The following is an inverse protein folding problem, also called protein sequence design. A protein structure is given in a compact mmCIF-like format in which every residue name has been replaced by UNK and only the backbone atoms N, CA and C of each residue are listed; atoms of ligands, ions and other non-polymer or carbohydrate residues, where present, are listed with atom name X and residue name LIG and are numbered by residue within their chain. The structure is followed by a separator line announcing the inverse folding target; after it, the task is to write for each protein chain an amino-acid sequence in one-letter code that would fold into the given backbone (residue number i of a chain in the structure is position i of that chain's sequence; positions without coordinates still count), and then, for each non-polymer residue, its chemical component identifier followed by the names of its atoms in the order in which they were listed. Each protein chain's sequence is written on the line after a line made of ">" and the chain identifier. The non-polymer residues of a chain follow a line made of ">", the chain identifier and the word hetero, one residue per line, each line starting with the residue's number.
data_IF_298582911405
#
_entry.id   IF_298582911405
#
_cell.length_a   1.000
_cell.length_b   1.000
_cell.length_c   1.000
_cell.angle_alpha   90.00
_cell.angle_beta   90.00
_cell.angle_gamma   90.00
#
_symmetry.space_group_name_H-M   'P 1'
#
loop_
_entity.id
_entity.type
_entity.pdbx_description
1 polymer ?
#
# COMPACT_ATOMS: atom_id res chain seq x y z
N UNK A 1 14.38 0.12 -63.81
CA UNK A 1 14.83 1.79 -63.71
C UNK A 1 13.17 1.92 -64.12
N UNK A 2 12.12 2.33 -63.30
CA UNK A 2 11.37 3.28 -63.59
C UNK A 2 10.33 4.03 -62.33
N UNK A 3 10.59 4.89 -61.52
CA UNK A 3 10.08 5.33 -60.55
C UNK A 3 8.94 5.95 -59.88
N UNK A 4 8.34 6.42 -59.10
CA UNK A 4 7.45 7.11 -58.39
C UNK A 4 6.01 7.04 -58.87
N UNK A 5 5.21 6.41 -57.87
CA UNK A 5 3.99 6.73 -57.26
C UNK A 5 3.71 6.92 -56.41
N UNK A 6 3.84 8.09 -55.87
CA UNK A 6 3.40 9.06 -54.79
C UNK A 6 1.91 8.44 -54.36
N UNK A 7 1.88 7.98 -53.25
CA UNK A 7 0.42 7.89 -52.43
C UNK A 7 0.20 8.98 -51.31
N UNK A 8 -0.92 9.87 -51.52
CA UNK A 8 -1.56 10.80 -50.80
C UNK A 8 -1.56 10.07 -49.30
N UNK A 9 -1.06 10.87 -48.23
CA UNK A 9 -1.44 10.39 -46.98
C UNK A 9 -2.36 11.30 -46.39
N UNK A 10 -3.43 10.61 -46.18
CA UNK A 10 -4.50 11.30 -45.09
C UNK A 10 -4.47 11.80 -43.55
N UNK A 11 -4.15 12.54 -43.12
CA UNK A 11 -3.88 13.20 -41.98
C UNK A 11 -4.80 13.00 -41.52
N UNK A 12 -5.68 12.36 -40.41
CA UNK A 12 -6.49 12.39 -39.34
C UNK A 12 -6.22 13.76 -38.54
N UNK A 13 -6.52 14.25 -38.54
CA UNK A 13 -6.91 15.84 -37.93
C UNK A 13 -7.95 15.38 -36.75
N UNK A 14 -7.74 15.38 -35.12
CA UNK A 14 -8.13 15.13 -34.05
C UNK A 14 -9.48 16.40 -34.22
N UNK A 15 -10.37 16.45 -33.76
CA UNK A 15 -11.48 16.77 -33.52
C UNK A 15 -11.29 18.07 -32.28
N UNK A 16 -11.18 19.44 -32.73
CA UNK A 16 -10.83 20.36 -31.81
C UNK A 16 -12.47 20.82 -30.94
N UNK A 17 -11.93 20.92 -29.48
CA UNK A 17 -13.37 21.32 -28.83
C UNK A 17 -14.06 22.69 -28.59
N UNK A 18 -15.37 23.14 -28.76
CA UNK A 18 -16.34 24.11 -29.64
C UNK A 18 -15.67 25.13 -28.02
N UNK A 19 -15.60 26.16 -29.12
CA UNK A 19 -15.23 27.53 -28.02
C UNK A 19 -16.65 27.89 -27.79
N UNK A 20 -16.77 28.04 -26.65
CA UNK A 20 -17.81 28.67 -25.75
C UNK A 20 -17.99 30.20 -25.85
N UNK A 21 -18.93 30.66 -26.31
CA UNK A 21 -19.27 31.76 -26.43
C UNK A 21 -19.44 32.36 -25.27
N UNK A 22 -19.04 34.37 -25.11
CA UNK A 22 -19.67 34.81 -23.56
C UNK A 22 -20.64 35.35 -23.30
N UNK A 23 -20.77 35.14 -22.49
CA UNK A 23 -22.90 35.91 -21.96
C UNK A 23 -22.13 36.97 -21.27
N UNK A 24 -22.96 37.76 -21.69
CA UNK A 24 -22.87 39.56 -20.66
C UNK A 24 -23.21 39.10 -19.49
N UNK A 25 -22.09 39.99 -18.39
CA UNK A 25 -23.26 39.93 -17.10
C UNK A 25 -24.07 41.23 -17.38
N UNK A 26 -24.54 40.85 -15.95
CA UNK A 26 -26.20 42.04 -15.55
C UNK A 26 -25.81 42.22 -14.03
N UNK A 27 -25.75 43.70 -14.02
CA UNK A 27 -25.26 44.79 -12.73
C UNK A 27 -25.95 44.39 -10.81
N UNK A 28 -25.05 43.58 -10.41
CA UNK A 28 -25.07 44.50 -9.06
C UNK A 28 -26.14 45.42 -8.56
N UNK A 29 -26.73 45.27 -7.71
CA UNK A 29 -27.20 45.68 -6.28
C UNK A 29 -26.88 45.62 -4.91
N UNK A 30 -25.79 46.86 -4.64
CA UNK A 30 -25.07 46.78 -3.23
C UNK A 30 -26.49 47.73 -2.58
N UNK A 31 -26.47 47.07 -1.08
CA UNK A 31 -25.91 48.07 -0.09
C UNK A 31 -25.95 47.03 1.66
N UNK A 32 -25.31 47.48 2.52
CA UNK A 32 -24.34 46.78 3.21
C UNK A 32 -24.57 46.76 4.96
N UNK A 33 -24.03 45.69 5.01
CA UNK A 33 -23.35 46.05 6.64
C UNK A 33 -22.94 44.83 7.10
N UNK A 34 -21.73 44.66 7.45
CA UNK A 34 -21.01 43.59 8.79
C UNK A 34 -21.00 44.55 10.10
N UNK A 35 -20.98 44.17 11.28
CA UNK A 35 -21.17 42.78 11.60
C UNK A 35 -21.91 43.16 13.21
N UNK A 36 -22.20 41.85 13.88
CA UNK A 36 -22.91 41.69 14.93
C UNK A 36 -22.62 40.44 15.87
N UNK A 37 -21.81 40.41 16.46
CA UNK A 37 -21.08 39.11 17.26
C UNK A 37 -22.73 39.57 18.48
N UNK A 38 -23.34 38.33 18.33
CA UNK A 38 -24.08 38.37 19.72
C UNK A 38 -24.38 37.19 20.50
N UNK A 39 -23.12 37.10 21.69
CA UNK A 39 -23.14 36.08 22.42
C UNK A 39 -24.78 35.01 22.65
N UNK A 40 -25.34 34.11 22.38
CA UNK A 40 -26.52 33.51 23.22
C UNK A 40 -25.45 32.26 23.66
N UNK A 41 -25.30 32.26 25.04
CA UNK A 41 -24.71 31.48 26.01
C UNK A 41 -26.21 30.86 26.28
N UNK A 42 -26.59 30.22 25.81
CA UNK A 42 -28.01 29.05 26.12
C UNK A 42 -27.23 27.86 26.76
N UNK A 43 -26.71 28.21 28.39
CA UNK A 43 -26.91 27.17 29.47
C UNK A 43 -27.96 26.29 29.60
N UNK A 44 -27.82 25.06 28.29
CA UNK A 44 -28.78 24.49 28.73
C UNK A 44 -27.86 22.99 29.66
N UNK A 45 -28.49 23.15 30.96
CA UNK A 45 -28.16 22.37 31.36
C UNK A 45 -28.76 20.77 31.48
N UNK A 46 -27.90 20.10 30.86
CA UNK A 46 -28.14 18.51 30.91
C UNK A 46 -26.63 17.63 30.50
N UNK A 47 -26.13 17.54 31.98
CA UNK A 47 -25.04 16.48 32.11
C UNK A 47 -25.54 15.03 31.52
N UNK A 48 -25.65 15.02 30.20
CA UNK A 48 -25.59 13.69 29.42
C UNK A 48 -24.27 13.19 30.03
N UNK A 49 -23.60 11.76 30.44
CA UNK A 49 -23.11 11.30 30.94
C UNK A 49 -22.40 11.21 29.58
N UNK A 50 -20.88 11.59 29.46
CA UNK A 50 -19.93 11.37 28.67
C UNK A 50 -20.07 10.30 27.40
N UNK A 51 -20.22 9.94 26.37
CA UNK A 51 -20.42 9.44 25.44
C UNK A 51 -19.17 9.53 25.44
N UNK A 52 -17.82 8.78 25.70
CA UNK A 52 -16.55 8.26 25.07
C UNK A 52 -17.08 7.98 24.02
N UNK A 53 -16.79 9.22 22.65
CA UNK A 53 -16.73 8.41 20.81
C UNK A 53 -16.69 7.15 21.12
N UNK A 54 -16.94 6.46 20.89
CA UNK A 54 -16.70 5.13 20.54
C UNK A 54 -16.09 5.56 19.32
N UNK A 55 -14.16 5.17 19.55
CA UNK A 55 -13.06 5.43 18.36
C UNK A 55 -13.48 4.30 17.12
N UNK A 56 -14.31 4.76 15.98
CA UNK A 56 -15.11 4.12 15.15
C UNK A 56 -13.84 2.54 15.08
N UNK A 57 -14.48 1.21 14.95
CA UNK A 57 -13.33 0.27 14.92
C UNK A 57 -12.43 0.40 13.79
N UNK A 58 -11.70 -0.32 13.92
CA UNK A 58 -10.47 0.86 13.10
C UNK A 58 -10.33 -0.70 11.82
N UNK A 59 -10.56 0.18 10.94
CA UNK A 59 -11.37 -0.54 9.51
C UNK A 59 -12.49 -0.86 8.92
N UNK A 60 -13.66 0.02 9.80
CA UNK A 60 -15.07 -0.13 9.69
C UNK A 60 -15.39 0.28 8.15
N UNK A 61 -14.84 1.50 7.31
CA UNK A 61 -14.82 2.21 6.20
C UNK A 61 -14.93 0.75 5.03
N UNK A 62 -14.31 -0.54 5.17
CA UNK A 62 -13.81 -1.10 4.15
C UNK A 62 -15.44 -2.31 4.77
N UNK A 63 -15.80 -2.41 5.55
CA UNK A 63 -17.02 -3.19 6.20
C UNK A 63 -17.60 -3.29 7.64
N UNK A 64 -18.60 -3.59 7.73
CA UNK A 64 -19.26 -3.57 9.35
C UNK A 64 -18.32 -5.11 9.64
N UNK A 65 -18.28 -4.36 11.35
CA UNK A 65 -17.48 -5.26 12.19
C UNK A 65 -17.39 -6.77 12.23
N UNK A 66 -18.60 -7.02 12.08
CA UNK A 66 -19.00 -8.63 12.65
C UNK A 66 -19.56 -9.00 10.97
N UNK A 67 -19.13 -8.45 10.17
CA UNK A 67 -18.98 -9.34 8.46
C UNK A 67 -17.54 -10.36 8.71
N UNK A 68 -17.40 -11.07 7.47
CA UNK A 68 -16.21 -12.22 7.01
C UNK A 68 -15.12 -10.77 7.12
N UNK A 69 -15.03 -9.57 5.97
CA UNK A 69 -13.92 -9.12 5.94
C UNK A 69 -13.69 -7.99 7.57
N UNK A 70 -14.42 -7.88 8.02
CA UNK A 70 -14.34 -6.85 8.96
C UNK A 70 -13.56 -8.07 10.43
N UNK A 71 -14.41 -8.77 10.31
CA UNK A 71 -13.05 -9.67 11.46
C UNK A 71 -11.67 -10.27 11.11
N UNK A 72 -11.27 -10.13 9.84
CA UNK A 72 -10.60 -10.52 8.76
C UNK A 72 -9.29 -9.24 9.22
N UNK A 73 -9.94 -8.20 8.68
CA UNK A 73 -9.65 -6.72 9.07
C UNK A 73 -9.28 -6.97 10.54
N UNK A 74 -10.07 -6.87 11.21
CA UNK A 74 -9.51 -6.59 12.77
C UNK A 74 -8.57 -7.62 13.37
N UNK A 75 -8.35 -8.63 13.19
CA UNK A 75 -7.34 -9.88 13.22
C UNK A 75 -6.33 -9.67 12.57
N UNK A 76 -6.12 -8.95 11.81
CA UNK A 76 -5.14 -8.38 10.68
C UNK A 76 -4.23 -7.14 11.84
N UNK A 77 -4.92 -6.36 12.15
CA UNK A 77 -4.89 -5.08 12.93
C UNK A 77 -4.33 -5.39 14.44
N UNK A 78 -5.03 -6.42 15.07
CA UNK A 78 -4.74 -6.59 16.27
C UNK A 78 -3.40 -7.35 16.53
N UNK A 79 -2.88 -7.95 15.67
CA UNK A 79 -1.49 -8.69 15.49
C UNK A 79 -0.47 -7.37 14.81
N UNK A 80 -0.64 -6.93 13.92
CA UNK A 80 0.00 -5.40 13.69
C UNK A 80 0.51 -4.76 14.41
N UNK A 81 -0.45 -4.06 15.31
CA UNK A 81 -0.57 -3.68 16.76
C UNK A 81 0.84 -3.83 17.94
N UNK A 82 0.66 -5.36 17.75
CA UNK A 82 1.99 -5.69 18.24
C UNK A 82 3.08 -5.58 18.07
N UNK A 83 3.37 -4.94 16.85
CA UNK A 83 4.75 -4.79 16.71
C UNK A 83 5.29 -3.24 16.75
N UNK A 84 6.47 -3.12 17.27
CA UNK A 84 6.78 -2.07 17.40
C UNK A 84 8.01 -1.79 17.32
N UNK A 85 8.57 -2.56 16.08
CA UNK A 85 9.82 -2.51 15.02
C UNK A 85 9.26 -1.24 14.40
N UNK A 86 10.26 -0.25 14.00
CA UNK A 86 10.23 0.94 12.70
C UNK A 86 11.36 1.36 11.99
N UNK A 87 11.05 1.74 10.69
CA UNK A 87 11.86 1.85 9.59
C UNK A 87 10.95 3.39 9.12
N UNK A 88 11.94 4.04 9.28
CA UNK A 88 11.69 5.48 9.06
C UNK A 88 10.44 6.07 9.77
N UNK A 89 10.04 5.74 10.80
CA UNK A 89 8.74 6.32 11.80
C UNK A 89 8.27 5.24 11.47
N UNK A 90 7.88 4.62 10.39
CA UNK A 90 6.63 3.67 10.07
C UNK A 90 7.15 2.81 11.02
N UNK A 91 5.71 2.06 11.66
CA UNK A 91 5.67 0.56 11.94
C UNK A 91 4.72 -0.04 11.25
N UNK A 92 5.23 -1.55 10.76
CA UNK A 92 4.25 -2.09 10.62
C UNK A 92 2.58 -2.71 9.82
N UNK A 93 2.20 -1.60 11.47
CA UNK A 93 0.74 -1.30 11.45
C UNK A 93 0.48 -0.17 10.46
N UNK A 94 1.27 1.15 10.83
CA UNK A 94 1.27 2.43 9.90
C UNK A 94 1.50 2.19 8.42
N UNK A 95 2.06 1.36 8.20
CA UNK A 95 2.14 1.08 6.75
C UNK A 95 1.26 -0.01 6.13
N UNK A 96 1.23 -0.52 6.55
CA UNK A 96 0.24 -1.77 5.97
C UNK A 96 -1.38 -0.97 5.74
N UNK A 97 -1.69 -0.21 7.02
CA UNK A 97 -2.86 0.82 6.46
C UNK A 97 -2.87 1.79 5.60
N UNK A 98 -1.76 2.19 6.04
CA UNK A 98 -1.49 3.31 4.57
C UNK A 98 -1.38 2.77 3.07
N UNK A 99 -0.22 2.05 2.93
CA UNK A 99 -0.32 1.32 1.77
C UNK A 99 -1.33 -0.23 1.24
N UNK A 100 -2.37 -0.76 1.95
CA UNK A 100 -2.65 -1.93 1.75
C UNK A 100 -4.48 -1.48 2.20
N UNK A 101 -4.96 -1.34 3.68
CA UNK A 101 -6.26 -1.03 4.19
C UNK A 101 -6.42 0.05 3.90
N UNK A 102 -5.84 1.06 3.72
CA UNK A 102 -6.86 2.41 3.38
C UNK A 102 -6.68 2.80 1.67
N UNK A 103 -5.71 2.19 1.12
CA UNK A 103 -5.62 2.07 -0.65
C UNK A 103 -6.98 1.57 -1.47
N UNK A 104 -7.46 2.13 -1.98
CA UNK A 104 -8.61 2.05 -2.74
C UNK A 104 -8.71 1.24 -3.97
N UNK A 105 -7.22 1.47 -4.28
CA UNK A 105 -6.73 0.39 -5.71
C UNK A 105 -6.67 -1.25 -5.29
N UNK A 106 -6.26 -1.36 -3.69
CA UNK A 106 -6.51 -2.81 -2.83
C UNK A 106 -7.96 -3.10 -2.81
N UNK A 107 -8.38 -4.19 -3.57
CA UNK A 107 -9.85 -4.86 -3.30
C UNK A 107 -10.25 -5.31 -1.94
N UNK A 108 -11.57 -5.71 -1.83
CA UNK A 108 -11.93 -6.31 -0.15
C UNK A 108 -11.32 -8.13 -0.67
N UNK A 109 -11.41 -8.42 -1.94
CA UNK A 109 -11.27 -10.01 -2.52
C UNK A 109 -9.73 -9.79 -1.32
N UNK A 110 -8.95 -8.96 -2.17
CA UNK A 110 -7.28 -9.16 -2.26
C UNK A 110 -7.12 -9.13 -0.20
N UNK A 111 -7.69 -8.16 0.27
CA UNK A 111 -7.83 -8.31 1.52
C UNK A 111 -7.91 -10.06 2.70
N UNK A 112 -9.40 -10.44 2.05
CA UNK A 112 -9.24 -11.77 2.17
C UNK A 112 -8.23 -12.70 1.96
N UNK A 113 -8.09 -12.51 0.25
CA UNK A 113 -7.37 -13.46 0.15
C UNK A 113 -5.81 -13.90 0.90
N UNK A 114 -5.25 -12.63 1.31
CA UNK A 114 -4.10 -12.59 2.00
C UNK A 114 -4.36 -13.27 3.15
N UNK A 115 -5.60 -13.32 3.82
CA UNK A 115 -5.55 -13.71 5.20
C UNK A 115 -5.92 -15.49 5.05
N UNK A 116 -5.27 -15.76 3.90
CA UNK A 116 -5.56 -17.29 3.39
C UNK A 116 -4.46 -17.75 2.85
N UNK A 117 -3.60 -16.90 2.59
CA UNK A 117 -2.17 -17.64 2.27
C UNK A 117 -1.60 -18.26 3.06
N UNK A 118 -1.18 -19.43 2.69
CA UNK A 118 -0.45 -20.52 3.45
C UNK A 118 1.25 -20.25 3.85
N UNK A 119 2.07 -21.05 4.40
CA UNK A 119 3.30 -20.75 4.61
C UNK A 119 4.42 -21.35 2.80
N UNK A 120 3.96 -22.59 2.59
CA UNK A 120 4.01 -23.14 1.53
C UNK A 120 3.76 -22.47 0.12
N UNK A 121 3.13 -21.70 0.54
CA UNK A 121 2.58 -20.02 -0.99
C UNK A 121 3.89 -19.56 -0.83
N UNK A 122 4.41 -19.02 0.38
CA UNK A 122 5.11 -18.10 -0.02
C UNK A 122 6.97 -19.08 0.37
N UNK A 123 7.32 -20.02 0.50
CA UNK A 123 8.21 -20.70 0.66
C UNK A 123 9.31 -20.36 -0.43
N UNK A 124 10.31 -19.74 -0.16
CA UNK A 124 11.40 -19.36 -1.41
C UNK A 124 12.22 -20.52 -1.53
N UNK A 125 11.89 -21.57 -1.21
CA UNK A 125 12.53 -22.96 -1.22
C UNK A 125 14.02 -23.17 -1.21
N UNK A 126 14.52 -24.44 -0.75
CA UNK A 126 15.67 -24.67 -0.13
C UNK A 126 17.26 -24.10 -0.66
N UNK A 127 16.98 -24.24 -1.96
CA UNK A 127 17.85 -23.97 -3.02
C UNK A 127 18.60 -22.18 -2.38
N UNK A 128 17.27 -21.83 -2.62
CA UNK A 128 17.18 -19.67 -2.19
C UNK A 128 17.57 -19.49 -0.84
N UNK A 129 17.12 -19.97 0.01
CA UNK A 129 17.30 -20.12 1.26
C UNK A 129 19.11 -19.96 1.30
N UNK A 130 19.60 -21.36 0.93
CA UNK A 130 21.21 -21.41 0.74
C UNK A 130 21.74 -20.22 0.28
N UNK A 131 21.26 -19.70 -0.74
CA UNK A 131 21.87 -18.71 -1.90
C UNK A 131 22.24 -17.07 -0.31
N UNK A 132 20.78 -17.09 -0.34
CA UNK A 132 20.63 -15.97 0.63
C UNK A 132 21.58 -16.19 1.80
N UNK A 133 21.37 -16.99 2.80
CA UNK A 133 22.31 -17.01 3.68
C UNK A 133 23.86 -17.24 3.52
N UNK A 134 23.96 -17.88 2.48
CA UNK A 134 25.69 -17.80 1.96
C UNK A 134 26.04 -16.60 1.59
N UNK A 135 25.18 -15.34 1.14
CA UNK A 135 25.19 -14.24 0.98
C UNK A 135 25.46 -13.01 1.65
N UNK A 136 24.21 -12.99 2.42
CA UNK A 136 23.67 -12.51 3.60
C UNK A 136 23.96 -13.42 4.84
N UNK A 137 24.86 -13.87 5.59
CA UNK A 137 24.64 -14.95 6.41
C UNK A 137 23.70 -14.65 7.96
N UNK A 138 23.64 -13.02 8.04
CA UNK A 138 22.83 -12.49 9.05
C UNK A 138 21.62 -12.02 8.37
N UNK A 139 20.67 -12.66 7.55
CA UNK A 139 20.10 -12.04 6.66
C UNK A 139 18.39 -11.64 8.03
N UNK A 140 18.97 -13.19 8.87
CA UNK A 140 17.44 -12.84 9.55
C UNK A 140 17.31 -11.95 10.43
N UNK A 141 18.55 -11.63 11.44
CA UNK A 141 18.79 -10.30 11.73
C UNK A 141 18.53 -9.15 11.23
N UNK A 142 18.66 -8.58 10.50
CA UNK A 142 18.36 -7.35 9.63
C UNK A 142 17.06 -6.23 9.90
N UNK A 143 17.18 -5.28 10.57
CA UNK A 143 15.88 -4.89 10.74
C UNK A 143 14.66 -4.74 10.01
N UNK A 144 15.37 -4.83 8.59
CA UNK A 144 14.54 -4.99 7.28
C UNK A 144 13.54 -6.00 7.31
N UNK A 145 14.28 -7.11 7.46
CA UNK A 145 13.85 -8.41 7.15
C UNK A 145 12.80 -8.43 8.80
N UNK A 146 13.11 -8.60 9.97
CA UNK A 146 12.30 -8.27 10.67
C UNK A 146 10.75 -7.48 10.79
N UNK A 147 11.36 -6.64 10.19
CA UNK A 147 9.85 -5.71 9.61
C UNK A 147 8.70 -5.94 8.83
N UNK A 148 9.48 -6.82 7.77
CA UNK A 148 8.48 -7.52 6.65
C UNK A 148 8.49 -8.73 7.23
N UNK A 149 8.61 -9.05 7.82
CA UNK A 149 8.52 -10.51 8.35
C UNK A 149 7.43 -10.13 9.31
N UNK A 150 7.28 -9.46 10.19
CA UNK A 150 6.42 -9.03 11.05
C UNK A 150 5.09 -8.57 10.36
N UNK A 151 5.07 -7.59 9.23
CA UNK A 151 3.85 -7.29 8.86
C UNK A 151 3.32 -8.55 8.04
N UNK A 152 4.39 -9.36 7.16
CA UNK A 152 3.82 -10.35 6.41
C UNK A 152 3.22 -11.53 7.63
N UNK A 153 3.59 -11.71 8.47
CA UNK A 153 2.86 -12.89 9.63
C UNK A 153 1.28 -11.83 10.13
N UNK A 154 1.84 -10.95 10.32
CA UNK A 154 0.49 -10.10 11.21
C UNK A 154 -0.76 -10.31 10.12
N UNK A 155 -0.27 -9.72 8.42
CA UNK A 155 -1.38 -10.12 7.29
C UNK A 155 -2.05 -11.13 7.49
N UNK A 156 -1.18 -12.18 7.02
CA UNK A 156 -1.25 -13.56 6.83
C UNK A 156 -1.49 -14.80 7.76
N UNK A 157 -1.26 -14.14 9.33
CA UNK A 157 -1.94 -15.06 10.18
C UNK A 157 -0.37 -16.10 10.60
N UNK A 158 0.06 -16.45 9.75
CA UNK A 158 1.67 -17.40 9.29
C UNK A 158 2.33 -17.07 11.08
N UNK A 159 3.25 -17.81 11.56
CA UNK A 159 4.07 -17.97 12.85
C UNK A 159 5.31 -16.75 12.15
N UNK A 160 5.47 -15.84 12.82
CA UNK A 160 6.51 -14.89 12.34
C UNK A 160 7.84 -15.82 12.30
N UNK A 161 8.18 -16.85 12.79
CA UNK A 161 9.30 -17.53 13.01
C UNK A 161 9.50 -18.26 12.05
N UNK A 162 8.38 -19.38 11.64
CA UNK A 162 8.19 -20.32 10.79
C UNK A 162 8.77 -19.15 9.57
N UNK A 163 7.97 -18.13 9.21
CA UNK A 163 7.97 -17.36 8.15
C UNK A 163 9.31 -16.71 7.27
N UNK A 164 10.15 -16.18 9.05
CA UNK A 164 11.32 -15.92 8.90
C UNK A 164 12.85 -17.09 8.57
N UNK A 165 12.12 -18.04 8.70
CA UNK A 165 12.78 -19.52 8.76
C UNK A 165 12.87 -19.98 7.30
N UNK A 166 11.60 -19.92 6.38
CA UNK A 166 11.08 -20.10 5.33
C UNK A 166 11.59 -19.22 4.14
N UNK A 167 11.70 -17.85 4.25
CA UNK A 167 11.75 -16.41 3.76
C UNK A 167 12.98 -15.83 4.17
N UNK A 168 14.22 -16.11 4.08
CA UNK A 168 15.25 -15.43 4.43
C UNK A 168 15.48 -14.26 3.66
N UNK A 169 15.19 -14.03 2.68
CA UNK A 169 15.26 -13.27 1.70
C UNK A 169 14.30 -12.04 1.67
N UNK A 170 13.38 -12.04 2.45
CA UNK A 170 12.49 -11.03 3.07
C UNK A 170 13.12 -9.45 3.34
N UNK A 171 12.83 -8.71 2.78
CA UNK A 171 13.70 -7.14 3.23
C UNK A 171 14.89 -7.08 2.60
N UNK A 172 15.22 -8.21 1.75
CA UNK A 172 16.45 -8.12 0.88
C UNK A 172 16.36 -7.06 -0.55
N UNK A 173 17.01 -6.68 -0.90
CA UNK A 173 16.92 -6.07 -1.90
C UNK A 173 17.53 -6.73 -3.29
N UNK A 174 17.16 -7.07 -4.27
CA UNK A 174 17.51 -8.01 -5.45
C UNK A 174 17.26 -9.71 -5.85
N UNK A 175 17.96 -10.31 -5.96
CA UNK A 175 17.53 -11.67 -6.31
C UNK A 175 18.23 -12.39 -5.82
N UNK A 176 18.16 -13.69 -4.89
CA UNK A 176 19.13 -15.19 -4.66
C UNK A 176 20.31 -15.45 -6.26
N UNK A 177 19.67 -14.84 -7.19
CA UNK A 177 20.38 -15.83 -8.48
C UNK A 177 21.17 -14.39 -9.16
N UNK A 178 21.26 -12.73 -9.07
CA UNK A 178 21.61 -11.84 -9.00
C UNK A 178 22.73 -11.41 -8.53
N UNK A 179 23.72 -10.88 -9.01
CA UNK A 179 25.51 -9.98 -8.24
C UNK A 179 24.38 -9.04 -7.13
N UNK A 180 22.98 -8.57 -7.26
CA UNK A 180 22.55 -7.28 -6.67
C UNK A 180 21.86 -7.90 -5.45
N UNK A 181 21.79 -9.07 -5.11
CA UNK A 181 21.05 -9.41 -3.83
C UNK A 181 21.87 -8.73 -2.71
N UNK A 182 21.36 -7.46 -1.63
CA UNK A 182 21.65 -7.08 -0.58
C UNK A 182 20.63 -6.19 0.25
N UNK A 183 21.22 -6.04 1.73
CA UNK A 183 20.52 -5.35 2.59
C UNK A 183 20.44 -4.07 2.31
N UNK A 184 19.12 -3.23 2.16
CA UNK A 184 19.20 -1.80 2.31
C UNK A 184 19.32 -0.63 3.30
N UNK A 185 20.60 0.46 2.24
CA UNK A 185 20.95 0.89 4.04
C UNK A 185 20.32 2.12 4.15
N UNK A 186 19.38 2.33 3.72
CA UNK A 186 18.92 3.56 4.17
C UNK A 186 17.24 3.26 4.15
N UNK A 187 17.05 4.51 5.22
CA UNK A 187 15.60 3.87 5.58
C UNK A 187 14.59 3.82 4.81
N UNK A 188 15.15 5.11 3.77
CA UNK A 188 13.91 4.92 2.94
C UNK A 188 13.71 3.88 1.68
N UNK A 189 15.34 3.50 1.64
CA UNK A 189 14.52 1.82 0.81
C UNK A 189 14.74 1.11 1.37
N UNK A 190 14.95 0.63 2.86
CA UNK A 190 14.69 -0.73 3.65
C UNK A 190 13.03 -0.45 3.68
N UNK A 191 12.28 0.94 3.80
CA UNK A 191 11.10 0.87 4.09
C UNK A 191 10.28 0.62 2.35
N UNK A 192 10.80 0.91 1.41
CA UNK A 192 10.25 0.75 0.21
C UNK A 192 10.48 -1.03 -0.37
N UNK A 193 12.02 -1.74 0.26
CA UNK A 193 12.28 -2.84 0.32
C UNK A 193 11.28 -3.64 0.76
N UNK A 194 10.55 -3.47 1.98
CA UNK A 194 9.80 -4.49 3.03
C UNK A 194 8.57 -4.14 2.32
N UNK A 195 7.30 -3.38 1.80
CA UNK A 195 6.94 -2.82 0.88
C UNK A 195 6.56 -3.69 -0.07
N UNK A 196 7.75 -3.74 -1.06
CA UNK A 196 8.23 -4.28 -2.46
C UNK A 196 7.68 -5.93 -2.10
N UNK A 197 8.86 -6.23 -1.45
CA UNK A 197 8.63 -8.00 -1.28
C UNK A 197 7.40 -7.87 -0.89
N UNK A 198 6.80 -8.03 0.99
CA UNK A 198 5.27 -7.93 0.99
C UNK A 198 4.31 -8.29 -0.28
N UNK A 199 4.11 -6.96 -1.26
CA UNK A 199 3.19 -6.95 -2.50
C UNK A 199 3.86 -8.52 -2.91
N UNK A 200 5.05 -8.22 -2.98
CA UNK A 200 5.66 -9.58 -4.51
C UNK A 200 5.48 -10.88 -3.70
N UNK A 201 5.60 -10.96 -2.85
CA UNK A 201 5.66 -12.51 -2.18
C UNK A 201 3.89 -13.04 -2.64
N UNK A 202 3.02 -11.95 -1.64
CA UNK A 202 1.62 -12.16 -1.98
C UNK A 202 1.07 -12.38 -3.54
N UNK A 203 1.92 -11.63 -4.68
CA UNK A 203 1.75 -11.74 -5.76
C UNK A 203 2.17 -13.08 -5.94
N UNK A 204 3.60 -13.57 -5.38
CA UNK A 204 4.03 -14.79 -5.68
C UNK A 204 2.90 -15.62 -5.35
N UNK A 205 2.18 -15.83 -3.94
CA UNK A 205 1.36 -17.20 -3.81
C UNK A 205 -0.15 -16.62 -4.57
N UNK A 206 -0.16 -15.92 -5.73
CA UNK A 206 -1.30 -16.13 -6.10
C UNK A 206 -2.17 -15.11 -6.61
N UNK A 207 -1.82 -13.80 -5.32
CA UNK A 207 -2.73 -12.43 -5.45
C UNK A 207 -2.49 -11.77 -6.15
N UNK A 208 -3.44 -12.21 -7.11
CA UNK A 208 -2.94 -11.14 -8.76
C UNK A 208 -3.57 -9.50 -8.21
N UNK A 209 -2.59 -8.44 -9.21
CA UNK A 209 -3.58 -7.01 -8.80
C UNK A 209 -2.51 -6.20 -7.63
N UNK A 210 -1.93 -6.96 -7.23
CA UNK A 210 -2.17 -6.44 -5.24
C UNK A 210 -0.48 -5.02 -5.84
N UNK A 211 0.49 -6.12 -6.70
CA UNK A 211 1.45 -5.07 -6.83
C UNK A 211 1.61 -3.86 -7.22
N UNK A 212 0.32 -3.79 -8.86
CA UNK A 212 -0.81 -3.00 -9.37
C UNK A 212 -1.37 -1.97 -8.76
N UNK A 213 -1.88 -2.51 -7.68
CA UNK A 213 -2.67 -1.13 -7.01
C UNK A 213 -1.49 -0.81 -5.62
N UNK A 214 -0.65 -0.94 -5.51
CA UNK A 214 0.57 -0.64 -4.53
C UNK A 214 1.26 0.26 -5.82
N UNK A 215 1.95 -0.24 -6.55
CA UNK A 215 3.41 0.60 -7.35
C UNK A 215 2.60 1.15 -8.85
N UNK A 216 1.64 0.67 -9.19
CA UNK A 216 0.90 1.05 -9.97
C UNK A 216 0.92 -0.08 -11.94
N UNK A 217 2.44 -1.16 -11.30
CA UNK A 217 2.30 -2.09 -12.53
C UNK A 217 2.68 -3.20 -11.67
N UNK A 218 2.35 -4.52 -12.36
CA UNK A 218 2.06 -5.50 -11.55
C UNK A 218 3.90 -6.83 -11.63
N UNK A 219 4.29 -5.86 -12.87
CA UNK A 219 5.51 -6.67 -13.37
C UNK A 219 6.39 -6.65 -12.22
N UNK A 220 7.10 -8.07 -11.39
CA UNK A 220 8.46 -7.69 -10.42
C UNK A 220 9.30 -6.89 -10.47
N UNK A 221 9.90 -6.99 -11.87
CA UNK A 221 11.16 -6.24 -12.03
C UNK A 221 10.57 -4.43 -12.06
N UNK A 222 9.53 -4.17 -12.74
CA UNK A 222 9.00 -2.75 -12.61
C UNK A 222 8.49 -2.31 -11.45
N UNK A 223 8.16 -2.91 -10.68
CA UNK A 223 7.44 -2.74 -9.35
C UNK A 223 8.98 -2.66 -8.42
N UNK A 224 9.55 -3.33 -8.52
CA UNK A 224 10.92 -3.13 -8.03
C UNK A 224 11.38 -1.56 -8.01
N UNK A 225 11.52 -1.46 -9.53
CA UNK A 225 12.38 -0.06 -10.29
C UNK A 225 11.30 1.02 -9.74
N UNK A 226 10.12 0.96 -9.61
CA UNK A 226 9.05 1.81 -8.94
C UNK A 226 9.36 2.35 -7.54
N UNK A 227 9.28 1.52 -6.57
CA UNK A 227 9.62 1.26 -4.59
C UNK A 227 10.92 1.55 -5.25
N UNK A 228 12.34 0.93 -5.79
CA UNK A 228 13.69 1.69 -5.86
C UNK A 228 13.71 3.89 -5.53
N UNK A 229 12.57 4.03 -6.89
CA UNK A 229 12.83 5.42 -7.37
C UNK A 229 11.77 6.31 -5.74
N UNK A 230 11.23 5.57 -5.32
CA UNK A 230 9.93 5.61 -3.66
C UNK A 230 9.09 6.63 -4.65
N UNK A 231 8.63 5.98 -5.54
CA UNK A 231 7.28 5.68 -5.90
C UNK A 231 5.77 4.83 -6.03
N UNK A 232 5.01 4.80 -6.02
CA UNK A 232 3.84 3.79 -5.44
C UNK A 232 2.78 5.04 -5.57
N UNK A 233 1.29 3.69 -5.12
CA UNK A 233 -0.23 4.75 -5.10
C UNK A 233 -0.77 4.54 -4.22
N UNK A 234 0.34 5.08 -2.81
CA UNK A 234 0.17 5.00 -1.44
C UNK A 234 0.44 6.10 -0.67
#
# INVERSE_FOLDING_TARGET
>A
MDPIGRRPVALHTPPQPAKAEPRPAANTVQTPSNPQTVGHTQKSGFEAPGVKAAQAPVGTWRAPADSELGKVINGMLERLKQCDIKIKGDTPESLFRRAILDNKHVSNEQLLAISKVSLEQLDSGPETRQKVLAKVPNARELPVHKFTVAMLSAATGIDAQKLSEACPDLGLTGAPGTPLLYAAKTERMQRSTALHDFTDYLRGAGIKGLNKAVWGVENRVLSAAVSALGGGRY
#
